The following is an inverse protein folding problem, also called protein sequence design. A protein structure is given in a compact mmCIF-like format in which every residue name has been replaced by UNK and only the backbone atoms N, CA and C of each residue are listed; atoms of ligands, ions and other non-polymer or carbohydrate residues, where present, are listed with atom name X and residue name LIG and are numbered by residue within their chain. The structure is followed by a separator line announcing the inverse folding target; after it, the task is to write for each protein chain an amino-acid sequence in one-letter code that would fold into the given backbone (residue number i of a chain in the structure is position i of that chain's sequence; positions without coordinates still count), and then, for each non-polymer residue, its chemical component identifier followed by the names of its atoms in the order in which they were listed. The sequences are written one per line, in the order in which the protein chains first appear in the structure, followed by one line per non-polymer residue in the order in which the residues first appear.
data_IF_152213283608
#
_entry.id   IF_152213283608
#
_cell.length_a   1.000
_cell.length_b   1.000
_cell.length_c   1.000
_cell.angle_alpha   90.00
_cell.angle_beta   90.00
_cell.angle_gamma   90.00
#
_symmetry.space_group_name_H-M   'P 1'
#
loop_
_entity.id
_entity.type
_entity.pdbx_description
1 polymer ?
#
# COMPACT_ATOMS: atom_id res chain seq x y z
N UNK A 1 -14.05 11.83 8.77
CA UNK A 1 -13.41 10.80 9.80
C UNK A 1 -12.54 10.18 9.52
N UNK A 2 -11.34 11.15 10.19
CA UNK A 2 -9.93 10.33 9.93
C UNK A 2 -9.62 9.35 11.01
N UNK A 3 -9.68 7.98 10.07
CA UNK A 3 -9.11 7.02 10.99
C UNK A 3 -7.71 7.15 11.58
N UNK A 4 -7.19 7.19 12.89
CA UNK A 4 -5.39 7.08 12.97
C UNK A 4 -4.76 5.65 13.32
N UNK A 5 -4.05 5.49 12.48
CA UNK A 5 -3.31 4.31 12.37
C UNK A 5 -2.33 4.67 13.35
N UNK A 6 -2.47 3.46 15.01
CA UNK A 6 -1.30 3.30 15.69
C UNK A 6 -0.62 2.10 15.67
N UNK A 7 0.27 1.92 17.10
CA UNK A 7 0.59 0.56 17.32
C UNK A 7 -0.24 0.41 18.99
N UNK A 8 -0.62 -1.03 18.85
CA UNK A 8 -1.44 -1.42 19.79
C UNK A 8 -0.43 -2.46 20.55
N UNK A 9 -0.06 -2.11 21.61
CA UNK A 9 1.18 -2.54 22.76
C UNK A 9 0.81 -4.31 23.23
N UNK A 10 -1.15 -4.29 22.76
CA UNK A 10 -1.55 -5.57 23.45
C UNK A 10 -2.11 -6.69 22.12
N UNK A 11 -1.99 -6.28 21.51
CA UNK A 11 -2.54 -6.83 19.91
C UNK A 11 -1.21 -7.16 19.13
N UNK A 12 -0.04 -6.03 19.76
CA UNK A 12 1.49 -6.28 18.62
C UNK A 12 1.54 -5.88 17.63
N UNK A 13 0.36 -5.04 17.20
CA UNK A 13 0.33 -4.99 15.10
C UNK A 13 -0.58 -3.71 15.20
N UNK A 14 -0.27 -3.20 14.26
CA UNK A 14 -0.78 -2.03 13.58
C UNK A 14 -2.67 -1.71 13.17
N UNK A 15 -3.04 -1.14 14.18
CA UNK A 15 -4.66 -1.25 14.28
C UNK A 15 -5.33 0.39 14.34
N UNK A 16 -6.49 0.90 13.43
CA UNK A 16 -7.53 1.87 13.82
C UNK A 16 -7.49 2.14 14.82
N UNK A 17 -7.54 3.28 15.16
CA UNK A 17 -7.53 3.83 16.64
C UNK A 17 -8.79 4.43 16.59
N UNK A 18 -9.68 4.44 17.51
CA UNK A 18 -11.31 4.96 17.67
C UNK A 18 -10.94 6.15 18.73
N UNK A 19 -11.51 7.49 18.06
CA UNK A 19 -11.47 8.29 18.74
C UNK A 19 -12.84 8.22 19.36
N UNK A 20 -12.63 8.69 20.92
CA UNK A 20 -14.32 8.59 21.66
C UNK A 20 -13.59 10.22 22.60
N UNK A 21 -14.63 11.13 22.67
CA UNK A 21 -14.64 12.33 23.32
C UNK A 21 -14.74 11.92 24.52
N UNK A 22 -13.74 12.40 25.78
CA UNK A 22 -13.94 12.49 27.09
C UNK A 22 -14.47 13.87 27.51
N UNK A 23 -15.94 14.05 28.68
CA UNK A 23 -16.48 14.85 29.07
C UNK A 23 -16.09 15.13 30.26
N UNK A 24 -16.39 16.48 31.03
CA UNK A 24 -16.26 16.70 32.67
C UNK A 24 -17.78 17.41 32.21
N UNK A 25 -18.65 16.62 32.87
CA UNK A 25 -20.48 16.98 32.81
C UNK A 25 -21.13 17.45 31.39
N UNK A 26 -20.93 18.67 30.97
CA UNK A 26 -21.40 18.93 29.59
C UNK A 26 -20.03 19.47 29.35
N UNK A 27 -18.90 19.50 29.34
CA UNK A 27 -17.49 20.12 29.10
C UNK A 27 -17.06 18.86 27.88
N UNK A 28 -16.49 18.93 26.97
CA UNK A 28 -15.37 17.88 26.19
C UNK A 28 -14.71 18.62 26.13
N UNK A 29 -13.45 17.65 27.10
CA UNK A 29 -12.03 17.83 27.79
C UNK A 29 -10.89 17.19 27.33
N UNK A 30 -11.04 16.48 26.23
CA UNK A 30 -10.34 15.63 25.00
C UNK A 30 -10.53 14.59 24.66
N UNK A 31 -9.97 14.34 24.13
CA UNK A 31 -10.42 12.74 23.54
C UNK A 31 -9.25 11.49 23.90
N UNK A 32 -9.84 10.38 23.87
CA UNK A 32 -9.16 9.27 24.20
C UNK A 32 -9.19 8.16 23.14
N UNK A 33 -7.92 7.62 22.93
CA UNK A 33 -8.24 6.76 21.21
C UNK A 33 -8.00 5.30 22.03
N UNK A 34 -9.31 4.28 21.19
CA UNK A 34 -8.67 2.77 21.87
C UNK A 34 -8.50 2.46 20.74
N UNK A 35 -8.06 0.59 20.58
CA UNK A 35 -7.76 0.60 20.03
C UNK A 35 -9.12 -0.48 19.38
N UNK A 36 -9.77 -0.74 17.80
CA UNK A 36 -10.23 -1.10 17.55
C UNK A 36 -10.71 -2.95 17.93
N UNK A 37 -9.32 -3.49 18.36
CA UNK A 37 -9.24 -4.96 17.92
C UNK A 37 -9.38 -5.45 19.42
N UNK A 38 -8.70 -4.59 20.48
CA UNK A 38 -9.16 -5.18 21.73
C UNK A 38 -9.72 -4.30 22.68
N UNK A 39 -9.76 -2.91 22.51
CA UNK A 39 -10.57 -2.07 23.24
C UNK A 39 -9.69 -1.61 24.04
N UNK A 40 -8.16 -1.60 24.46
CA UNK A 40 -7.48 -1.44 25.10
C UNK A 40 -6.97 0.34 24.66
N UNK A 41 -6.84 1.22 25.66
CA UNK A 41 -6.79 3.07 25.87
C UNK A 41 -5.20 2.82 25.79
N UNK A 42 -5.19 3.76 24.45
CA UNK A 42 -4.08 3.61 23.47
C UNK A 42 -3.71 5.55 24.19
N UNK A 43 -2.09 5.42 24.43
CA UNK A 43 -1.61 7.16 24.41
C UNK A 43 -1.61 8.07 23.22
N UNK A 44 -2.02 9.45 23.57
CA UNK A 44 -2.15 9.99 22.35
C UNK A 44 -0.85 10.44 21.93
N UNK A 45 0.38 10.28 22.39
CA UNK A 45 1.66 10.34 21.50
C UNK A 45 2.57 9.44 20.69
N UNK A 46 1.73 8.22 20.50
CA UNK A 46 2.38 7.38 19.52
C UNK A 46 1.61 7.05 18.31
N UNK A 47 2.21 8.36 17.38
CA UNK A 47 2.28 8.70 15.82
C UNK A 47 3.41 7.57 15.40
N UNK A 48 2.68 6.70 14.65
CA UNK A 48 3.44 6.15 14.00
C UNK A 48 3.60 6.49 12.41
N UNK A 49 3.26 7.72 12.34
CA UNK A 49 3.72 8.42 11.26
C UNK A 49 5.18 8.88 11.31
N UNK A 50 6.11 7.99 11.26
CA UNK A 50 7.77 8.37 10.75
C UNK A 50 8.01 8.74 9.68
N UNK A 51 8.60 10.15 10.45
CA UNK A 51 9.31 10.51 9.36
C UNK A 51 9.48 9.89 8.11
N UNK A 52 10.07 10.11 7.02
CA UNK A 52 10.46 9.58 5.74
C UNK A 52 11.96 9.61 6.09
N UNK A 53 12.79 9.77 7.25
CA UNK A 53 13.89 9.12 7.38
C UNK A 53 14.33 8.02 8.67
N UNK A 54 12.87 7.64 8.91
CA UNK A 54 13.17 6.14 9.45
C UNK A 54 13.35 5.02 9.36
N UNK A 55 13.02 5.31 7.76
CA UNK A 55 12.50 4.08 6.62
C UNK A 55 14.15 3.06 6.46
N UNK A 56 15.49 4.10 6.46
CA UNK A 56 16.95 3.76 6.40
C UNK A 56 17.21 3.36 7.90
N UNK A 57 16.74 3.80 8.72
CA UNK A 57 17.27 3.46 10.44
C UNK A 57 16.46 1.66 10.43
N UNK A 58 15.17 1.78 9.88
CA UNK A 58 14.95 0.02 10.13
C UNK A 58 15.59 -0.72 9.17
N UNK A 59 16.18 -0.60 8.08
CA UNK A 59 16.89 -1.31 7.30
C UNK A 59 18.51 -1.47 7.79
N UNK A 60 18.86 -0.34 8.61
CA UNK A 60 20.39 -0.85 8.96
C UNK A 60 20.15 -1.88 10.31
N UNK A 61 18.68 -1.92 11.14
CA UNK A 61 18.20 -2.65 11.99
C UNK A 61 18.28 -4.12 11.36
N UNK A 62 17.47 -4.90 10.55
CA UNK A 62 17.15 -5.92 9.48
C UNK A 62 18.65 -6.56 9.21
N UNK A 63 19.50 -5.33 8.51
CA UNK A 63 20.59 -6.10 8.64
C UNK A 63 21.58 -6.58 9.44
N UNK A 64 21.45 -5.61 11.14
CA UNK A 64 22.23 -5.98 11.67
C UNK A 64 21.63 -7.62 12.54
N UNK A 65 20.35 -7.67 12.20
CA UNK A 65 19.58 -9.01 12.69
C UNK A 65 19.81 -9.82 11.75
N UNK A 66 20.36 -9.67 11.24
CA UNK A 66 20.71 -10.98 9.84
C UNK A 66 22.09 -11.19 10.38
N UNK A 67 22.63 -10.34 10.12
CA UNK A 67 24.40 -10.96 11.02
C UNK A 67 24.55 -11.71 12.63
N UNK A 68 24.09 -10.81 13.14
CA UNK A 68 23.34 -11.93 14.24
C UNK A 68 22.70 -13.36 14.15
N UNK A 69 22.00 -13.48 13.73
CA UNK A 69 21.27 -14.75 13.02
C UNK A 69 22.28 -15.47 12.38
N UNK A 70 22.71 -15.27 11.15
CA UNK A 70 24.28 -16.01 10.07
C UNK A 70 24.90 -16.38 11.27
N UNK A 71 25.34 -15.46 12.52
CA UNK A 71 26.57 -15.96 13.55
C UNK A 71 26.16 -16.90 14.00
N UNK A 72 24.95 -17.18 14.80
CA UNK A 72 23.97 -17.93 15.07
C UNK A 72 23.81 -19.16 14.85
N UNK A 73 23.40 -19.66 13.70
CA UNK A 73 23.14 -20.79 12.87
C UNK A 73 24.34 -21.36 12.02
N UNK A 74 25.71 -20.76 11.69
CA UNK A 74 26.06 -20.89 11.16
C UNK A 74 26.18 -21.02 9.39
N UNK A 75 24.45 -20.53 9.24
CA UNK A 75 23.93 -21.00 7.67
C UNK A 75 24.11 -19.94 6.85
N UNK A 76 25.16 -19.83 5.89
CA UNK A 76 24.74 -18.50 5.00
C UNK A 76 23.26 -18.19 4.81
N UNK A 77 22.68 -17.16 5.09
CA UNK A 77 21.04 -16.44 4.61
C UNK A 77 20.99 -16.24 3.10
N UNK A 78 20.09 -16.90 2.44
CA UNK A 78 19.86 -16.43 1.44
C UNK A 78 20.02 -15.17 0.81
N UNK A 79 20.52 -14.43 -0.37
CA UNK A 79 19.95 -13.32 -0.46
C UNK A 79 18.79 -12.61 -1.07
N UNK A 80 18.75 -11.34 -0.54
CA UNK A 80 17.14 -10.78 -0.28
C UNK A 80 16.67 -11.26 -1.89
N UNK A 81 15.60 -11.95 -1.91
CA UNK A 81 14.54 -12.15 -3.12
C UNK A 81 14.45 -11.04 -3.98
N UNK A 82 14.86 -10.58 -5.04
CA UNK A 82 14.72 -9.28 -6.00
C UNK A 82 13.32 -10.14 -6.82
N UNK A 83 12.52 -9.25 -7.07
CA UNK A 83 11.07 -8.90 -7.65
C UNK A 83 11.68 -8.98 -8.85
N UNK A 84 11.91 -10.06 -9.93
CA UNK A 84 12.28 -9.70 -11.04
C UNK A 84 11.03 -9.81 -12.04
N UNK A 85 10.78 -8.48 -12.72
CA UNK A 85 10.08 -8.19 -13.41
C UNK A 85 10.26 -8.81 -14.38
N UNK A 86 9.26 -9.49 -15.11
CA UNK A 86 9.15 -10.69 -16.39
C UNK A 86 8.68 -9.73 -17.12
N UNK A 87 8.27 -8.45 -17.33
CA UNK A 87 7.55 -7.66 -17.94
C UNK A 87 6.11 -7.83 -18.20
N UNK A 88 5.68 -8.75 -17.40
CA UNK A 88 4.26 -9.33 -17.43
C UNK A 88 3.26 -8.34 -17.12
N UNK A 89 4.02 -7.15 -16.25
CA UNK A 89 3.39 -5.86 -15.93
C UNK A 89 2.86 -5.19 -17.09
N UNK A 90 3.86 -5.03 -17.76
CA UNK A 90 4.09 -4.44 -18.76
C UNK A 90 2.85 -4.96 -20.06
N UNK A 91 2.23 -6.08 -19.77
CA UNK A 91 1.23 -6.73 -21.24
C UNK A 91 -0.36 -6.97 -20.43
N UNK A 92 -0.28 -5.92 -19.44
CA UNK A 92 -1.98 -5.62 -18.98
C UNK A 92 -2.91 -5.49 -20.01
N UNK A 93 -4.19 -5.72 -19.91
CA UNK A 93 -5.10 -5.53 -21.09
C UNK A 93 -5.42 -3.74 -21.38
N UNK A 94 -5.01 -2.98 -19.75
CA UNK A 94 -5.06 -1.71 -19.59
C UNK A 94 -3.88 -1.16 -20.77
N UNK A 95 -3.11 -1.18 -21.10
CA UNK A 95 -2.15 -1.32 -22.14
C UNK A 95 -2.19 -1.76 -23.81
N UNK A 96 -3.10 -2.34 -23.62
CA UNK A 96 -3.61 -2.96 -24.93
C UNK A 96 -4.27 -1.98 -25.98
N UNK A 97 -3.95 -1.99 -27.01
CA UNK A 97 -4.74 -1.57 -28.35
C UNK A 97 -6.16 -2.16 -28.60
N UNK A 98 -6.64 -3.18 -28.26
CA UNK A 98 -7.49 -3.46 -28.27
C UNK A 98 -8.86 -3.46 -26.75
N UNK A 99 -8.09 -2.88 -25.89
CA UNK A 99 -8.99 -2.42 -24.56
C UNK A 99 -9.35 -1.02 -24.51
N UNK A 100 -10.82 -0.45 -24.22
CA UNK A 100 -11.70 -0.15 -24.55
C UNK A 100 -12.14 0.23 -23.69
N UNK A 101 -12.16 1.40 -22.91
CA UNK A 101 -12.37 2.25 -22.00
C UNK A 101 -14.28 2.80 -22.36
N UNK A 102 -14.84 2.50 -21.37
CA UNK A 102 -16.07 2.96 -21.63
C UNK A 102 -16.49 3.30 -19.76
N UNK A 103 -16.73 4.17 -19.61
CA UNK A 103 -17.47 4.56 -18.05
C UNK A 103 -18.37 3.46 -17.22
N UNK A 104 -18.96 2.48 -17.99
CA UNK A 104 -19.94 1.67 -17.74
C UNK A 104 -19.10 0.20 -17.80
N UNK A 105 -18.33 -0.16 -18.74
CA UNK A 105 -17.61 -1.58 -19.14
C UNK A 105 -16.42 -1.58 -19.29
N UNK A 106 -15.38 -2.67 -18.84
CA UNK A 106 -14.14 -2.73 -19.47
C UNK A 106 -13.93 -4.06 -20.55
N UNK A 107 -14.06 -3.52 -21.39
CA UNK A 107 -14.57 -4.49 -22.63
C UNK A 107 -12.64 -4.88 -23.95
N UNK A 108 -12.90 -6.17 -24.26
CA UNK A 108 -11.87 -6.37 -25.10
C UNK A 108 -12.23 -6.33 -26.56
N UNK A 109 -12.26 -5.67 -27.62
CA UNK A 109 -12.26 -5.58 -28.94
C UNK A 109 -12.31 -6.82 -29.72
N UNK A 110 -10.59 -7.77 -29.06
CA UNK A 110 -10.62 -8.37 -30.27
C UNK A 110 -11.22 -10.27 -29.74
N UNK A 111 -11.69 -10.05 -28.37
CA UNK A 111 -12.32 -11.59 -27.76
C UNK A 111 -14.01 -11.25 -27.55
N UNK A 112 -14.07 -9.52 -27.83
CA UNK A 112 -15.59 -9.53 -27.87
C UNK A 112 -16.19 -10.13 -26.06
N UNK A 113 -15.31 -9.91 -25.30
CA UNK A 113 -15.71 -9.60 -23.95
C UNK A 113 -15.48 -8.44 -22.85
N UNK A 114 -16.23 -8.67 -21.51
CA UNK A 114 -16.14 -7.86 -20.82
C UNK A 114 -14.54 -8.40 -20.40
N UNK A 115 -13.57 -7.58 -19.48
CA UNK A 115 -12.02 -8.05 -19.19
C UNK A 115 -11.94 -6.90 -17.91
N UNK A 116 -10.86 -7.37 -17.29
CA UNK A 116 -10.48 -6.21 -15.99
C UNK A 116 -9.11 -5.31 -16.71
N UNK A 117 -8.98 -4.55 -16.10
CA UNK A 117 -7.92 -4.03 -16.68
C UNK A 117 -6.89 -4.68 -16.31
N UNK A 118 -6.36 -5.52 -15.60
CA UNK A 118 -5.03 -6.41 -15.13
C UNK A 118 -5.47 -7.60 -15.88
N UNK A 119 -6.24 -8.04 -16.60
CA UNK A 119 -5.80 -9.04 -17.34
C UNK A 119 -4.90 -9.30 -18.18
N UNK A 120 -4.50 -10.13 -18.68
CA UNK A 120 -3.73 -10.68 -19.84
C UNK A 120 -4.36 -11.70 -20.85
N UNK A 121 -3.48 -11.61 -21.89
CA UNK A 121 -4.25 -12.53 -23.26
C UNK A 121 -2.89 -12.56 -24.07
N UNK A 122 -2.79 -13.76 -24.89
CA UNK A 122 -1.79 -13.94 -26.09
C UNK A 122 -2.15 -13.20 -26.93
N UNK A 123 -3.04 -12.64 -27.41
CA UNK A 123 -3.24 -11.40 -28.35
C UNK A 123 -3.00 -10.25 -27.89
N UNK A 124 -1.97 -9.87 -26.68
CA UNK A 124 -1.64 -8.29 -26.64
C UNK A 124 -0.86 -7.92 -27.37
N UNK A 125 -1.24 -6.22 -27.90
CA UNK A 125 -0.56 -5.57 -28.83
C UNK A 125 -0.65 -4.28 -27.82
N UNK A 126 0.94 -3.11 -27.68
CA UNK A 126 0.66 -2.36 -27.00
C UNK A 126 -0.09 -1.04 -27.74
N UNK A 127 -0.35 -0.23 -27.07
CA UNK A 127 -1.20 0.68 -27.74
C UNK A 127 -0.32 2.13 -28.13
N UNK A 128 -0.18 2.64 -29.09
CA UNK A 128 0.26 3.80 -29.25
C UNK A 128 0.41 4.63 -28.14
N UNK A 129 1.65 5.20 -28.10
CA UNK A 129 1.63 6.63 -26.78
C UNK A 129 1.19 7.77 -27.65
N UNK A 130 0.16 8.51 -26.81
CA UNK A 130 -0.57 9.59 -27.45
C UNK A 130 0.76 10.72 -27.53
N UNK A 131 0.01 10.97 -29.03
CA UNK A 131 0.95 12.64 -29.30
C UNK A 131 0.63 13.75 -28.63
N UNK A 132 1.70 14.64 -28.22
CA UNK A 132 1.06 15.70 -26.98
C UNK A 132 0.27 16.62 -28.18
N UNK A 133 -0.76 17.08 -27.54
CA UNK A 133 -2.29 17.80 -27.34
C UNK A 133 -1.29 19.04 -27.50
N UNK A 134 -1.66 20.11 -28.63
CA UNK A 134 -1.06 21.06 -28.91
C UNK A 134 -1.77 22.15 -27.99
N UNK A 135 -0.88 23.02 -27.52
CA UNK A 135 -1.71 23.79 -26.33
C UNK A 135 -2.99 24.18 -27.47
N UNK A 136 -3.84 24.24 -26.40
CA UNK A 136 -5.77 25.18 -26.68
C UNK A 136 -4.93 26.89 -26.78
N UNK A 137 -4.75 27.85 -28.19
CA UNK A 137 -4.90 29.39 -27.69
C UNK A 137 -6.20 29.95 -27.18
N UNK A 138 -5.82 30.69 -26.25
CA UNK A 138 -7.02 31.20 -25.73
C UNK A 138 -7.81 31.89 -25.96
#
# INVERSE_FOLDING_TARGET
MLDVERFCPRCNRMVLALRKPVFDGFTKIGEAFTCTLCGQKLKPDANPAGDPSDITASEARLDRSRSQLTSLLGEVLPDRPTLQDDGSASRLCRYCVHYTINPFRQWCGFHRRDVEATDTCGHFQKAPEPEPEAPDEP
#
